data_IF_419364216066
#
_entry.id   IF_419364216066
#
_cell.length_a   1.000
_cell.length_b   1.000
_cell.length_c   1.000
_cell.angle_alpha   90.00
_cell.angle_beta   90.00
_cell.angle_gamma   90.00
#
_symmetry.space_group_name_H-M   'P 1'
#
loop_
_entity.id
_entity.type
_entity.pdbx_description
1 polymer ?
#
# COMPACT_ATOMS: atom_id res chain seq x y z
N UNK A 1 17.67 30.32 -29.21
CA UNK A 1 17.55 29.08 -29.00
C UNK A 1 18.99 28.34 -29.66
N UNK A 2 19.99 28.66 -30.39
CA UNK A 2 21.17 28.03 -30.36
C UNK A 2 22.52 27.98 -29.41
N UNK A 3 22.03 29.26 -28.70
CA UNK A 3 22.86 29.18 -27.59
C UNK A 3 22.62 28.83 -26.68
N UNK A 4 21.46 28.37 -26.16
CA UNK A 4 20.94 27.52 -25.17
C UNK A 4 20.84 26.31 -24.85
N UNK A 5 21.45 25.32 -25.86
CA UNK A 5 21.70 24.27 -25.83
C UNK A 5 22.98 24.00 -25.91
N UNK A 6 23.75 25.02 -25.92
CA UNK A 6 25.02 24.34 -25.88
C UNK A 6 26.07 24.76 -24.52
N UNK A 7 25.43 25.28 -23.68
CA UNK A 7 25.37 25.91 -21.75
C UNK A 7 24.98 24.59 -21.30
N UNK A 8 24.02 23.73 -21.43
CA UNK A 8 23.83 22.52 -21.01
C UNK A 8 24.27 21.73 -20.85
N UNK A 9 24.40 21.21 -22.65
CA UNK A 9 25.56 19.81 -22.88
C UNK A 9 27.11 20.73 -22.16
N UNK A 10 27.40 20.98 -21.96
CA UNK A 10 28.82 21.61 -21.45
C UNK A 10 28.68 21.27 -19.91
N UNK A 11 28.32 22.09 -19.49
CA UNK A 11 28.00 21.77 -18.13
C UNK A 11 27.67 20.34 -17.28
N UNK A 12 26.68 19.42 -17.96
CA UNK A 12 26.27 18.24 -17.99
C UNK A 12 27.66 17.59 -18.40
N UNK A 13 27.63 17.52 -19.28
CA UNK A 13 29.64 17.01 -19.73
C UNK A 13 31.08 17.01 -18.22
N UNK A 14 30.55 18.45 -18.23
CA UNK A 14 31.96 18.98 -16.94
C UNK A 14 31.57 18.16 -15.47
N UNK A 15 30.19 18.27 -15.33
CA UNK A 15 29.80 17.44 -14.42
C UNK A 15 30.23 16.17 -13.94
N UNK A 16 29.95 15.23 -15.14
CA UNK A 16 30.08 13.65 -15.57
C UNK A 16 31.94 13.60 -15.69
N UNK A 17 32.46 14.18 -16.29
CA UNK A 17 33.74 14.45 -16.15
C UNK A 17 34.64 14.37 -14.71
N UNK A 18 33.72 16.00 -13.92
CA UNK A 18 34.65 15.71 -12.66
C UNK A 18 34.29 14.87 -11.71
N UNK A 19 33.00 14.24 -11.64
CA UNK A 19 32.67 13.01 -10.82
C UNK A 19 33.26 11.54 -11.21
N UNK A 20 33.84 11.41 -12.20
CA UNK A 20 34.49 10.39 -12.24
C UNK A 20 35.77 10.50 -12.26
N UNK A 21 36.43 11.51 -11.86
CA UNK A 21 37.79 11.81 -11.46
C UNK A 21 37.82 11.81 -9.93
N UNK A 22 37.10 12.03 -8.81
CA UNK A 22 36.92 11.81 -7.49
C UNK A 22 36.47 10.91 -6.89
N UNK A 23 35.25 10.30 -8.01
CA UNK A 23 35.07 8.78 -7.57
C UNK A 23 36.02 7.38 -7.59
N UNK A 24 37.17 7.74 -8.41
CA UNK A 24 38.36 6.76 -8.16
C UNK A 24 39.07 7.31 -7.08
N UNK A 25 39.00 7.76 -6.18
CA UNK A 25 40.16 8.00 -5.25
C UNK A 25 39.71 7.25 -3.68
N UNK A 26 39.51 6.14 -3.83
CA UNK A 26 39.44 4.77 -2.56
C UNK A 26 37.85 5.10 -2.36
N UNK A 27 37.19 5.67 -2.27
CA UNK A 27 35.69 4.62 -1.89
C UNK A 27 35.60 3.21 -2.82
N UNK A 28 35.50 2.74 -1.84
CA UNK A 28 34.75 1.60 -2.07
C UNK A 28 33.25 1.41 -2.95
N UNK A 29 33.29 1.01 -4.03
CA UNK A 29 32.62 0.73 -3.99
C UNK A 29 31.65 -0.34 -3.32
N UNK A 30 30.22 0.30 -2.93
CA UNK A 30 29.92 -0.58 -1.89
C UNK A 30 28.27 -0.91 -3.49
N UNK A 31 28.22 -2.31 -4.02
CA UNK A 31 27.18 -2.71 -4.69
C UNK A 31 26.21 -2.70 -4.02
N UNK A 32 25.34 -1.84 -4.42
CA UNK A 32 24.04 -1.92 -3.49
C UNK A 32 22.99 -2.47 -3.99
N UNK A 33 23.09 -3.73 -3.36
CA UNK A 33 22.04 -4.68 -4.25
C UNK A 33 20.82 -4.52 -3.92
N UNK A 34 19.63 -4.95 -4.66
CA UNK A 34 18.41 -5.13 -3.86
C UNK A 34 18.36 -5.99 -3.28
N UNK A 35 17.33 -5.98 -1.90
CA UNK A 35 16.80 -7.32 -1.47
C UNK A 35 16.25 -7.82 -1.98
N UNK A 36 16.43 -9.38 -1.96
CA UNK A 36 15.23 -10.01 -2.20
C UNK A 36 15.32 -11.21 -1.91
N UNK A 37 14.11 -11.80 -1.29
CA UNK A 37 13.46 -13.19 -1.03
C UNK A 37 13.65 -14.06 -1.25
N UNK A 38 13.88 -15.02 -0.33
CA UNK A 38 13.81 -16.24 -0.99
C UNK A 38 12.77 -17.70 -1.06
N UNK A 39 11.32 -16.64 -0.44
CA UNK A 39 10.65 -17.01 0.10
C UNK A 39 9.31 -16.19 -0.55
N UNK A 40 8.15 -16.35 -0.93
CA UNK A 40 6.66 -15.85 -1.39
C UNK A 40 6.54 -14.90 0.15
N UNK A 41 6.28 -13.35 -0.16
CA UNK A 41 5.99 -12.54 0.74
C UNK A 41 4.43 -12.85 1.41
N UNK A 42 3.92 -13.00 2.47
CA UNK A 42 3.01 -12.69 2.78
C UNK A 42 2.83 -11.49 3.85
N UNK A 43 2.48 -10.37 3.65
CA UNK A 43 2.36 -8.71 4.19
C UNK A 43 1.00 -8.76 4.84
N UNK A 44 1.07 -8.48 5.78
CA UNK A 44 -0.22 -8.00 6.17
C UNK A 44 -0.11 -6.41 6.84
N UNK A 45 -1.01 -5.53 6.43
CA UNK A 45 -1.17 -3.88 7.39
C UNK A 45 -1.95 -4.31 8.44
N UNK A 46 -1.73 -3.71 9.84
CA UNK A 46 -2.18 -3.72 11.25
C UNK A 46 -2.50 -2.11 11.20
N UNK A 47 -3.55 -1.86 10.67
CA UNK A 47 -4.44 -0.77 11.06
C UNK A 47 -4.18 0.00 12.54
N UNK A 48 -3.19 1.00 12.82
CA UNK A 48 -3.23 1.39 13.97
C UNK A 48 -3.30 2.88 14.34
N UNK A 49 -4.78 3.01 14.80
CA UNK A 49 -5.12 4.17 15.42
C UNK A 49 -5.15 5.56 15.96
N UNK A 50 -4.60 4.37 17.35
CA UNK A 50 -4.21 4.90 18.46
C UNK A 50 -2.91 3.85 19.33
N UNK A 51 -2.15 4.13 20.19
CA UNK A 51 -1.40 3.38 20.99
C UNK A 51 -1.70 2.61 21.38
N UNK A 52 -2.80 2.31 22.22
CA UNK A 52 -3.57 0.98 22.73
C UNK A 52 -3.94 -0.08 21.46
N UNK A 53 -3.85 0.06 20.47
CA UNK A 53 -4.21 -0.99 19.58
C UNK A 53 -2.57 -2.19 19.23
N UNK A 54 -1.96 -1.54 19.31
CA UNK A 54 -0.94 -2.20 19.79
C UNK A 54 -0.99 -3.46 20.95
N UNK A 55 -1.54 -3.47 21.35
CA UNK A 55 -1.79 -4.26 22.47
C UNK A 55 -2.15 -5.45 22.17
N UNK A 56 -2.97 -5.25 21.32
CA UNK A 56 -3.69 -6.66 20.29
C UNK A 56 -2.96 -7.75 19.44
N UNK A 57 -1.58 -7.02 19.26
CA UNK A 57 -0.89 -7.92 17.90
C UNK A 57 -0.71 -9.15 18.26
N UNK A 58 -0.73 -10.13 19.70
CA UNK A 58 -0.43 -11.35 19.91
C UNK A 58 -1.45 -11.91 19.31
N UNK A 59 -2.56 -11.33 19.69
CA UNK A 59 -3.70 -12.11 19.90
C UNK A 59 -4.30 -11.63 18.09
N UNK A 60 -3.67 -11.27 17.51
CA UNK A 60 -3.82 -11.23 15.98
C UNK A 60 -3.39 -11.98 15.21
N UNK A 61 -1.92 -11.99 15.67
CA UNK A 61 -0.80 -13.01 14.70
C UNK A 61 -1.42 -14.60 15.61
N UNK A 62 -1.35 -14.96 16.55
CA UNK A 62 -1.91 -16.58 16.86
C UNK A 62 -2.99 -16.69 15.98
N UNK A 63 -4.13 -15.69 15.16
CA UNK A 63 -4.93 -16.02 14.62
C UNK A 63 -4.40 -16.22 13.23
N UNK A 64 -3.30 -15.95 12.65
CA UNK A 64 -2.72 -16.22 11.69
C UNK A 64 -1.85 -17.73 10.77
N UNK A 65 -1.84 -17.80 9.39
CA UNK A 65 -0.82 -18.51 9.61
C UNK A 65 -0.12 -18.17 7.78
N UNK A 66 1.09 -19.07 7.98
CA UNK A 66 2.03 -18.03 6.81
C UNK A 66 2.52 -16.93 6.72
N UNK A 67 1.77 -15.70 7.46
CA UNK A 67 2.22 -14.51 7.12
C UNK A 67 3.97 -14.27 7.81
N UNK A 68 4.72 -13.60 6.77
CA UNK A 68 6.29 -13.53 6.58
C UNK A 68 6.21 -12.07 7.04
N UNK A 69 5.79 -10.81 6.64
CA UNK A 69 5.62 -9.33 6.97
C UNK A 69 4.38 -8.64 7.73
N UNK A 70 4.46 -8.23 8.95
CA UNK A 70 3.80 -7.43 9.37
C UNK A 70 4.39 -5.93 9.32
N UNK A 71 3.33 -4.78 8.54
CA UNK A 71 3.34 -3.40 8.10
C UNK A 71 2.55 -2.33 9.64
N UNK A 72 2.64 -2.18 10.46
CA UNK A 72 1.59 -1.72 10.60
C UNK A 72 1.92 -0.29 10.80
N UNK A 73 0.69 0.67 10.89
CA UNK A 73 0.43 1.98 10.02
C UNK A 73 0.71 3.19 11.14
N UNK A 74 1.94 3.30 11.77
CA UNK A 74 2.86 3.74 12.84
C UNK A 74 3.02 5.24 12.54
N UNK A 75 3.52 5.40 11.13
CA UNK A 75 4.17 6.78 10.93
C UNK A 75 3.00 7.53 9.82
N UNK A 76 3.48 8.40 9.79
CA UNK A 76 2.65 10.04 9.43
C UNK A 76 3.57 10.82 9.49
N UNK A 77 3.90 11.57 8.16
CA UNK A 77 3.96 12.34 7.98
C UNK A 77 3.74 14.18 8.16
N UNK A 78 3.64 15.02 8.81
CA UNK A 78 3.29 16.29 9.70
C UNK A 78 3.06 17.60 9.06
N UNK A 79 4.13 17.23 8.24
CA UNK A 79 4.42 18.98 7.74
C UNK A 79 5.12 18.85 6.22
N UNK A 80 5.00 19.91 6.05
CA UNK A 80 5.68 19.96 4.09
C UNK A 80 7.30 20.31 4.99
N UNK A 81 8.26 20.77 5.98
CA UNK A 81 9.64 20.33 6.03
C UNK A 81 9.76 18.46 6.31
N UNK A 82 9.02 17.61 6.29
CA UNK A 82 9.51 16.67 6.64
C UNK A 82 9.49 15.59 8.09
N UNK A 83 8.58 16.49 9.11
CA UNK A 83 8.38 15.87 10.31
C UNK A 83 7.64 14.56 10.19
N UNK A 84 7.87 13.79 10.91
CA UNK A 84 7.19 13.05 11.47
C UNK A 84 6.29 12.47 12.54
N UNK A 85 5.14 11.59 12.69
CA UNK A 85 4.73 11.48 14.36
C UNK A 85 4.48 9.68 14.30
N UNK A 86 4.61 9.30 15.75
CA UNK A 86 5.74 7.93 15.91
C UNK A 86 4.39 7.39 17.07
N UNK A 87 3.71 5.63 16.32
CA UNK A 87 3.61 5.24 17.54
C UNK A 87 4.22 3.77 17.68
N UNK A 88 5.06 3.63 17.46
CA UNK A 88 6.11 2.76 17.34
C UNK A 88 6.35 2.05 19.37
N UNK A 89 6.45 0.56 19.39
CA UNK A 89 6.32 -0.16 20.19
C UNK A 89 7.04 -0.68 20.23
N UNK A 90 8.01 -1.20 21.39
CA UNK A 90 8.84 -2.17 21.47
C UNK A 90 8.46 -3.60 21.45
N UNK A 91 7.11 -3.55 22.76
CA UNK A 91 6.23 -4.97 22.84
C UNK A 91 5.64 -5.10 21.95
N UNK A 92 5.68 -4.39 20.95
CA UNK A 92 4.69 -5.08 19.41
C UNK A 92 5.49 -5.68 18.26
N UNK A 93 6.97 -5.07 18.76
CA UNK A 93 8.25 -5.19 17.72
C UNK A 93 8.97 -6.85 18.34
N UNK A 94 8.94 -6.59 19.34
CA UNK A 94 9.54 -8.20 20.15
C UNK A 94 8.49 -9.24 19.77
N UNK A 95 6.99 -8.68 20.15
CA UNK A 95 5.90 -10.10 19.76
C UNK A 95 6.03 -10.44 17.75
N UNK A 96 6.13 -9.68 17.22
CA UNK A 96 6.33 -10.06 15.74
C UNK A 96 7.62 -10.57 15.26
N UNK A 97 8.87 -10.20 15.71
CA UNK A 97 9.98 -10.94 15.76
C UNK A 97 10.00 -12.39 16.94
N UNK A 98 9.53 -12.22 17.43
CA UNK A 98 9.17 -13.89 18.30
C UNK A 98 8.84 -15.03 17.44
N UNK A 99 6.98 -13.89 16.65
CA UNK A 99 6.77 -14.52 15.92
C UNK A 99 7.52 -15.26 14.62
N UNK A 100 8.88 -14.98 14.35
CA UNK A 100 9.44 -15.22 13.82
C UNK A 100 9.17 -14.78 12.07
N UNK A 101 8.99 -13.49 11.95
CA UNK A 101 8.03 -12.33 11.23
C UNK A 101 9.03 -11.22 11.22
N UNK A 102 9.11 -10.50 10.04
CA UNK A 102 9.70 -9.13 9.65
C UNK A 102 8.67 -8.53 10.02
N UNK A 103 9.26 -6.58 10.23
CA UNK A 103 8.63 -5.83 10.38
C UNK A 103 8.85 -4.47 9.56
N UNK A 104 8.20 -4.03 8.34
CA UNK A 104 8.26 -3.29 8.34
C UNK A 104 6.99 -2.01 8.18
N UNK A 105 7.24 -1.24 8.93
CA UNK A 105 6.29 -0.10 9.61
C UNK A 105 6.20 0.42 8.09
N UNK A 106 4.34 1.27 8.24
CA UNK A 106 4.05 1.75 6.96
C UNK A 106 4.30 3.15 7.49
N UNK A 107 4.95 4.21 6.80
CA UNK A 107 5.13 5.67 6.58
C UNK A 107 3.73 5.98 5.50
N UNK A 108 3.03 7.03 6.24
CA UNK A 108 1.65 7.12 5.15
C UNK A 108 1.54 9.33 5.49
N UNK A 109 1.30 9.93 4.43
CA UNK A 109 1.12 11.17 3.77
C UNK A 109 -0.34 11.43 4.45
N UNK A 110 -1.21 10.87 5.07
CA UNK A 110 -2.18 11.12 5.85
C UNK A 110 -2.25 11.42 6.97
N UNK A 111 -2.11 13.05 7.65
CA UNK A 111 -2.48 14.07 8.72
C UNK A 111 -3.30 13.44 9.69
N UNK A 112 -4.82 13.86 9.12
CA UNK A 112 -5.77 13.56 9.72
C UNK A 112 -6.75 12.95 8.99
N UNK A 113 -8.04 12.43 9.71
CA UNK A 113 -9.21 12.15 8.78
C UNK A 113 -9.82 13.70 8.66
N UNK A 114 -9.57 14.86 9.06
CA UNK A 114 -9.93 16.21 8.52
C UNK A 114 -9.02 16.41 7.08
N UNK A 115 -9.14 16.56 6.17
CA UNK A 115 -8.90 17.10 4.95
C UNK A 115 -8.42 18.83 5.04
N UNK A 116 -8.58 18.96 5.95
CA UNK A 116 -8.22 20.45 6.27
C UNK A 116 -6.75 20.54 6.67
N UNK A 117 -6.42 20.00 7.22
CA UNK A 117 -4.65 20.11 8.37
C UNK A 117 -4.23 19.91 6.92
N UNK A 118 -3.61 20.93 6.14
CA UNK A 118 -3.04 21.00 5.36
C UNK A 118 -1.79 21.18 4.94
N UNK A 119 -0.65 20.39 4.96
CA UNK A 119 0.49 20.42 4.47
C UNK A 119 0.32 20.06 3.01
N UNK A 120 1.60 21.03 2.45
CA UNK A 120 1.46 20.59 0.87
C UNK A 120 3.02 19.71 0.30
N UNK A 121 2.28 18.64 -0.03
CA UNK A 121 3.53 17.21 -0.37
C UNK A 121 4.25 17.74 -2.04
N UNK A 122 3.20 19.03 -2.42
CA UNK A 122 4.39 19.67 -3.63
C UNK A 122 6.02 20.17 -3.24
N UNK A 123 5.12 20.75 -2.16
CA UNK A 123 6.38 21.99 -1.34
C UNK A 123 7.88 20.90 -0.38
N UNK A 124 6.89 19.66 0.36
CA UNK A 124 8.01 19.11 1.27
C UNK A 124 8.95 18.17 -0.21
N UNK A 125 7.91 17.79 -1.71
CA UNK A 125 9.00 17.18 -2.25
C UNK A 125 10.31 17.67 -3.10
N UNK A 126 10.07 19.13 -3.44
CA UNK A 126 10.23 19.76 -4.05
C UNK A 126 11.96 20.38 -3.21
N UNK A 127 11.29 21.00 -2.69
CA UNK A 127 12.95 21.03 -0.92
C UNK A 127 13.70 20.01 -0.98
N UNK A 128 14.55 20.24 -1.11
CA UNK A 128 15.85 19.19 -0.18
C UNK A 128 15.66 19.29 0.80
N UNK A 129 15.67 19.64 1.47
CA UNK A 129 15.95 20.14 2.63
C UNK A 129 15.47 19.29 3.47
N UNK A 130 13.63 19.50 2.73
CA UNK A 130 12.54 18.95 3.61
C UNK A 130 12.53 17.41 3.13
N UNK A 131 13.10 16.88 1.69
CA UNK A 131 12.87 14.98 1.31
C UNK A 131 14.15 14.89 2.49
N UNK A 132 15.54 15.86 3.05
CA UNK A 132 16.30 14.76 3.66
C UNK A 132 16.25 15.05 5.07
N UNK A 133 15.69 15.64 5.79
CA UNK A 133 14.82 15.71 6.81
C UNK A 133 13.88 14.41 7.01
N UNK A 134 12.67 14.14 5.89
CA UNK A 134 11.93 12.97 6.53
C UNK A 134 12.74 11.90 6.32
N UNK A 135 13.88 12.08 5.21
CA UNK A 135 14.37 10.08 5.00
C UNK A 135 15.27 10.17 6.22
N UNK A 136 15.94 11.47 6.76
CA UNK A 136 16.94 11.17 8.13
C UNK A 136 15.81 10.83 9.35
N UNK A 137 14.46 11.42 9.59
CA UNK A 137 13.56 11.16 10.42
C UNK A 137 13.38 9.48 9.89
N UNK A 138 12.60 8.67 8.71
CA UNK A 138 12.70 7.55 8.88
C UNK A 138 14.09 6.09 9.07
N UNK A 139 15.19 6.47 8.13
CA UNK A 139 16.47 5.96 8.80
C UNK A 139 16.88 5.98 10.17
N UNK A 140 16.69 7.24 11.25
CA UNK A 140 16.72 7.24 12.40
C UNK A 140 15.80 6.45 13.40
N UNK A 141 14.40 5.76 12.81
CA UNK A 141 13.20 5.34 12.88
C UNK A 141 14.04 3.53 13.17
N UNK A 142 14.02 3.72 11.77
CA UNK A 142 14.88 2.39 11.53
C UNK A 142 15.90 1.60 12.51
N UNK A 143 16.78 2.52 12.40
CA UNK A 143 17.89 2.27 13.15
C UNK A 143 17.29 2.27 14.80
N UNK A 144 16.80 2.96 15.47
CA UNK A 144 15.91 3.13 16.74
C UNK A 144 15.82 1.53 17.51
N UNK A 145 14.48 1.08 16.29
CA UNK A 145 14.04 0.09 17.20
C UNK A 145 14.47 -1.05 15.83
N UNK A 146 15.01 -1.33 14.95
CA UNK A 146 15.69 -2.75 14.08
C UNK A 146 14.65 -2.93 13.44
N UNK A 147 14.00 -2.38 12.39
CA UNK A 147 12.94 -2.87 11.98
C UNK A 147 14.17 -3.48 10.42
N UNK A 148 13.01 -4.61 9.86
CA UNK A 148 13.59 -5.27 8.59
C UNK A 148 13.24 -4.36 7.33
N UNK A 149 12.25 -3.60 7.37
CA UNK A 149 12.11 -2.76 6.57
C UNK A 149 11.31 -1.63 6.22
N UNK A 150 10.94 -0.81 5.41
CA UNK A 150 9.88 0.48 5.22
C UNK A 150 9.15 0.25 4.50
N UNK A 151 7.59 0.72 4.26
CA UNK A 151 6.72 0.57 3.94
C UNK A 151 6.10 1.97 3.16
N UNK A 152 6.23 2.78 2.40
CA UNK A 152 5.86 3.62 2.30
C UNK A 152 4.59 4.01 1.30
N UNK A 153 3.55 4.63 2.13
CA UNK A 153 2.42 4.69 1.64
C UNK A 153 1.51 6.22 1.61
N UNK A 154 2.01 6.46 0.49
CA UNK A 154 1.75 8.47 -0.07
C UNK A 154 0.52 8.03 -1.10
N UNK A 155 -0.61 8.69 -0.66
CA UNK A 155 -1.79 8.95 -1.69
C UNK A 155 -1.92 10.27 -2.18
N UNK A 156 -1.23 10.72 -1.71
CA UNK A 156 -1.47 12.34 -2.17
C UNK A 156 -0.69 12.92 -2.84
N UNK A 157 0.40 12.49 -3.38
CA UNK A 157 1.69 12.94 -4.32
C UNK A 157 0.60 13.73 -5.54
N UNK A 158 1.10 15.14 -5.70
CA UNK A 158 0.19 16.01 -6.88
C UNK A 158 1.43 15.48 -7.83
N UNK A 159 0.22 15.77 -9.16
CA UNK A 159 1.09 15.28 -10.60
C UNK A 159 1.85 16.00 -10.96
N UNK A 160 1.76 17.45 -11.04
CA UNK A 160 3.10 18.37 -10.91
C UNK A 160 4.32 17.97 -10.19
N UNK A 161 4.02 16.91 -8.98
CA UNK A 161 5.32 16.87 -8.58
C UNK A 161 6.13 15.18 -8.61
N UNK A 162 5.57 14.39 -9.92
CA UNK A 162 6.04 13.82 -10.31
C UNK A 162 7.94 13.66 -10.22
N UNK A 163 8.52 14.54 -10.76
CA UNK A 163 9.52 14.83 -10.86
C UNK A 163 10.41 14.92 -9.46
N UNK A 164 10.31 15.30 -8.23
CA UNK A 164 10.48 15.95 -6.86
C UNK A 164 9.87 14.16 -6.13
N UNK A 165 9.00 13.80 -6.52
CA UNK A 165 8.51 12.78 -6.14
C UNK A 165 9.52 11.36 -5.98
N UNK A 166 10.39 11.21 -7.40
CA UNK A 166 10.78 10.29 -8.03
C UNK A 166 12.40 10.87 -7.33
N UNK A 167 12.40 11.87 -7.09
CA UNK A 167 13.78 12.03 -6.66
C UNK A 167 13.77 11.72 -5.20
N UNK A 168 13.07 11.93 -4.21
CA UNK A 168 12.60 11.40 -3.19
C UNK A 168 12.80 9.81 -2.63
N UNK A 169 12.01 9.23 -3.80
CA UNK A 169 12.37 7.72 -3.77
C UNK A 169 13.81 7.26 -3.88
N UNK A 170 14.42 7.99 -4.76
CA UNK A 170 16.11 7.02 -5.21
C UNK A 170 16.92 8.04 -4.06
N UNK A 171 16.65 9.24 -3.47
CA UNK A 171 17.60 9.41 -2.21
C UNK A 171 16.77 8.70 -1.31
N UNK A 172 15.74 8.21 -0.71
CA UNK A 172 15.23 7.17 0.50
C UNK A 172 15.96 5.73 -0.01
N UNK A 173 16.08 5.46 -1.37
CA UNK A 173 16.25 3.84 -1.65
C UNK A 173 17.73 3.78 -1.33
N UNK A 174 18.64 4.76 -1.47
CA UNK A 174 20.33 4.65 -1.15
C UNK A 174 20.27 4.46 0.20
N UNK A 175 19.09 5.24 1.31
CA UNK A 175 19.55 5.38 2.93
C UNK A 175 18.98 4.11 3.32
N UNK A 176 18.30 3.55 2.49
CA UNK A 176 17.33 2.01 3.03
C UNK A 176 18.46 1.26 2.81
N UNK A 177 19.21 1.31 1.39
CA UNK A 177 20.30 -0.25 1.66
C UNK A 177 21.27 0.28 2.03
N UNK A 178 22.13 1.30 2.85
CA UNK A 178 23.23 2.00 3.13
C UNK A 178 22.79 1.02 5.11
N UNK A 179 21.48 1.61 5.03
CA UNK A 179 20.63 0.46 6.27
C UNK A 179 20.53 -0.49 6.59
N UNK A 180 20.86 -1.44 5.14
CA UNK A 180 20.58 -2.85 4.64
C UNK A 180 18.98 -3.67 5.14
N UNK A 181 17.62 -2.22 5.01
CA UNK A 181 16.31 -2.81 5.20
C UNK A 181 15.88 -2.94 3.96
N UNK A 182 14.80 -3.22 3.93
CA UNK A 182 14.04 -3.35 2.72
C UNK A 182 13.12 -2.17 2.49
N UNK A 183 12.93 -1.88 1.59
CA UNK A 183 12.23 -0.71 0.83
C UNK A 183 11.11 -0.96 -0.28
N UNK A 184 10.06 -0.63 0.50
CA UNK A 184 8.31 -1.29 -0.48
C UNK A 184 7.87 0.28 -0.52
N UNK A 185 6.89 0.27 -1.38
CA UNK A 185 6.09 1.37 -2.01
C UNK A 185 4.63 0.59 -2.34
N UNK A 186 3.56 1.39 -1.72
CA UNK A 186 2.32 0.99 -2.18
C UNK A 186 1.51 2.09 -3.51
N UNK A 187 1.01 1.48 -4.10
CA UNK A 187 0.54 2.18 -4.93
C UNK A 187 -1.23 1.52 -5.55
N UNK A 188 -1.73 3.02 -6.54
CA UNK A 188 -2.77 2.43 -6.85
C UNK A 188 -2.72 1.71 -7.83
N UNK A 189 -4.23 0.61 -8.50
CA UNK A 189 -4.06 -0.04 -9.42
C UNK A 189 -3.63 1.33 -10.70
N UNK A 190 -2.91 1.34 -11.48
CA UNK A 190 -2.49 2.12 -12.62
C UNK A 190 -3.69 2.70 -13.46
N UNK A 191 -3.96 3.67 -13.91
CA UNK A 191 -4.65 4.64 -14.18
C UNK A 191 -3.93 5.94 -14.98
N UNK A 192 -4.30 6.48 -16.13
CA UNK A 192 -3.70 7.55 -16.39
C UNK A 192 -3.67 8.90 -15.84
N UNK A 193 -4.12 9.13 -14.68
CA UNK A 193 -4.62 10.09 -13.73
C UNK A 193 -3.30 10.31 -12.48
N UNK A 194 -3.27 8.72 -12.45
CA UNK A 194 -2.28 8.74 -11.17
C UNK A 194 -0.73 8.13 -11.66
N UNK A 195 -0.30 8.25 -13.10
CA UNK A 195 1.21 8.14 -13.78
C UNK A 195 2.73 8.75 -13.21
N UNK A 196 1.87 9.71 -11.83
CA UNK A 196 3.01 10.56 -10.93
C UNK A 196 3.73 9.69 -10.40
N UNK A 197 3.06 8.58 -9.86
CA UNK A 197 3.96 7.43 -9.22
C UNK A 197 5.27 7.14 -9.71
N UNK A 198 4.74 7.37 -11.11
CA UNK A 198 6.25 6.79 -11.41
C UNK A 198 6.53 4.99 -11.22
N UNK A 199 5.78 4.63 -11.70
CA UNK A 199 6.12 2.67 -10.75
C UNK A 199 7.17 2.28 -11.60
N UNK A 200 7.80 2.33 -12.58
CA UNK A 200 8.73 2.07 -13.73
C UNK A 200 10.44 2.46 -12.03
N UNK A 201 10.25 3.85 -12.44
CA UNK A 201 11.54 4.30 -11.59
C UNK A 201 11.21 3.45 -9.72
N UNK A 202 10.31 3.36 -9.40
CA UNK A 202 9.48 2.71 -8.34
C UNK A 202 10.50 1.27 -8.58
N UNK A 203 10.26 0.73 -9.16
CA UNK A 203 10.72 -0.96 -9.30
C UNK A 203 12.56 -0.96 -9.88
N UNK A 204 13.35 0.41 -10.28
CA UNK A 204 14.24 0.49 -10.15
C UNK A 204 15.22 0.67 -8.52
N UNK A 205 14.46 1.12 -8.32
CA UNK A 205 14.78 2.35 -7.18
C UNK A 205 14.63 1.04 -5.75
N UNK A 206 13.38 0.56 -5.66
CA UNK A 206 12.74 -0.36 -4.30
C UNK A 206 12.69 -1.93 -4.44
N UNK A 207 12.90 -2.44 -3.72
CA UNK A 207 13.11 -4.00 -3.61
C UNK A 207 11.58 -4.72 -4.01
N UNK A 208 10.51 -3.91 -3.10
CA UNK A 208 9.30 -4.69 -3.55
C UNK A 208 8.30 -2.90 -3.96
N UNK A 209 7.00 -3.49 -4.64
CA UNK A 209 6.09 -2.59 -5.00
C UNK A 209 5.15 -3.14 -5.26
N UNK A 210 4.00 -2.61 -4.36
CA UNK A 210 2.57 -3.58 -4.14
C UNK A 210 2.12 -2.48 -4.89
N UNK A 211 0.67 -3.24 -5.37
CA UNK A 211 -0.70 -2.58 -6.02
C UNK A 211 -1.56 -2.72 -5.31
N UNK A 212 -2.40 -1.85 -4.66
CA UNK A 212 -3.51 -2.00 -4.14
C UNK A 212 -5.00 -2.26 -4.33
N UNK A 213 -4.91 -3.57 -5.23
CA UNK A 213 -5.76 -4.17 -6.00
C UNK A 213 -7.39 -4.53 -5.13
N UNK A 214 -7.40 -3.01 -4.47
CA UNK A 214 -8.92 -3.26 -3.76
C UNK A 214 -9.29 -1.43 -4.11
N UNK A 215 -10.42 -1.02 -3.71
CA UNK A 215 -11.76 0.37 -3.42
C UNK A 215 -11.59 0.23 -5.11
N UNK A 216 -11.88 -0.57 -5.73
CA UNK A 216 -12.42 -0.61 -6.95
C UNK A 216 -13.83 0.42 -6.83
N UNK A 217 -14.86 0.42 -6.31
CA UNK A 217 -16.20 0.61 -5.38
C UNK A 217 -15.26 1.68 -3.99
N UNK A 218 -15.54 2.81 -3.76
CA UNK A 218 -15.29 3.08 -2.36
C UNK A 218 -16.39 3.99 -1.93
N UNK A 219 -16.15 4.29 -0.29
CA UNK A 219 -16.90 5.44 0.48
C UNK A 219 -16.80 6.96 -0.43
N UNK A 220 -18.41 7.46 -0.87
CA UNK A 220 -18.04 8.44 -1.92
C UNK A 220 -18.45 8.13 -2.94
N UNK A 221 -18.10 7.45 -3.26
CA UNK A 221 -17.95 7.13 -4.54
C UNK A 221 -19.52 7.20 -5.26
N UNK A 222 -19.75 7.26 -6.33
CA UNK A 222 -21.32 7.78 -7.29
C UNK A 222 -22.19 5.72 -7.28
N UNK A 223 -21.56 5.12 -7.42
CA UNK A 223 -21.92 3.20 -7.81
C UNK A 223 -22.03 2.59 -6.43
N UNK A 224 -22.12 1.81 -6.55
CA UNK A 224 -22.66 0.43 -5.55
C UNK A 224 -21.91 -0.40 -6.48
N UNK A 225 -20.64 -1.25 -5.46
CA UNK A 225 -20.38 -2.00 -6.40
C UNK A 225 -18.94 -3.11 -5.68
N UNK A 226 -18.34 -3.69 -5.84
CA UNK A 226 -17.35 -4.40 -5.62
C UNK A 226 -16.20 -3.74 -4.73
N UNK A 227 -15.51 -3.78 -4.01
CA UNK A 227 -14.04 -3.52 -3.66
C UNK A 227 -13.35 -3.88 -4.48
N UNK A 228 -13.23 -5.00 -5.10
CA UNK A 228 -12.34 -5.50 -5.84
C UNK A 228 -12.81 -6.94 -6.49
N UNK A 229 -13.06 -6.36 -7.84
CA UNK A 229 -13.85 -7.66 -8.50
C UNK A 229 -12.81 -8.32 -9.37
N UNK A 230 -12.93 -9.77 -9.67
CA UNK A 230 -11.62 -10.18 -10.56
C UNK A 230 -10.92 -9.65 -11.59
N UNK A 231 -11.87 -9.01 -12.37
CA UNK A 231 -10.86 -7.97 -13.47
C UNK A 231 -10.50 -6.83 -13.34
N UNK A 232 -10.75 -6.22 -12.25
CA UNK A 232 -9.97 -5.08 -11.27
C UNK A 232 -9.05 -5.60 -10.49
N UNK A 233 -8.66 -6.76 -10.18
CA UNK A 233 -7.30 -7.38 -9.64
C UNK A 233 -6.76 -7.94 -11.17
N UNK A 234 -7.22 -8.34 -11.92
CA UNK A 234 -6.56 -8.67 -12.93
C UNK A 234 -5.89 -7.44 -13.92
N UNK A 235 -6.56 -6.36 -14.15
CA UNK A 235 -6.04 -5.35 -14.72
C UNK A 235 -4.87 -4.46 -14.04
N UNK A 236 -5.46 -4.43 -13.07
CA UNK A 236 -4.25 -3.95 -11.77
C UNK A 236 -3.31 -4.73 -11.53
N UNK A 237 -3.13 -5.91 -11.76
CA UNK A 237 -1.78 -6.76 -11.81
C UNK A 237 -1.51 -6.81 -13.21
N UNK A 238 -1.87 -6.59 -14.11
CA UNK A 238 -1.42 -7.19 -15.70
C UNK A 238 -1.21 -5.41 -16.28
N UNK A 239 -1.55 -4.39 -15.71
CA UNK A 239 -1.05 -2.90 -15.70
C UNK A 239 -0.13 -2.90 -15.11
N UNK A 240 0.41 -3.49 -13.73
CA UNK A 240 1.49 -3.12 -13.40
C UNK A 240 2.58 -3.81 -13.70
N UNK A 241 2.27 -4.63 -14.28
CA UNK A 241 3.22 -5.59 -14.46
C UNK A 241 4.15 -5.16 -16.09
N UNK A 242 3.47 -4.36 -16.72
CA UNK A 242 4.23 -3.54 -17.96
C UNK A 242 5.08 -2.49 -17.07
N UNK A 243 5.25 -1.77 -15.85
CA UNK A 243 6.41 -0.89 -15.41
C UNK A 243 6.76 -1.98 -14.19
N UNK A 244 6.56 -2.57 -13.80
CA UNK A 244 7.29 -3.54 -12.63
C UNK A 244 7.53 -5.24 -12.48
N UNK A 245 8.52 -5.65 -13.35
CA UNK A 245 9.34 -7.00 -12.72
C UNK A 245 7.97 -7.54 -11.51
N UNK A 246 7.65 -8.93 -12.07
CA UNK A 246 6.94 -9.74 -11.29
C UNK A 246 7.46 -10.08 -10.10
N UNK A 247 9.12 -10.34 -9.94
CA UNK A 247 9.61 -10.94 -8.67
C UNK A 247 10.04 -9.40 -7.33
N UNK A 248 9.32 -8.32 -7.91
CA UNK A 248 9.01 -7.27 -7.20
C UNK A 248 8.03 -6.81 -6.63
N UNK A 249 6.48 -7.53 -7.86
CA UNK A 249 5.03 -7.13 -7.64
C UNK A 249 4.41 -8.15 -6.67
N UNK A 250 3.99 -6.96 -5.16
CA UNK A 250 2.98 -7.92 -4.53
C UNK A 250 1.68 -7.30 -4.75
N UNK A 251 0.32 -7.96 -4.60
CA UNK A 251 -0.71 -7.62 -4.86
C UNK A 251 -1.27 -7.50 -3.47
N UNK A 252 -2.28 -6.77 -3.20
CA UNK A 252 -2.86 -6.50 -1.80
C UNK A 252 -4.34 -6.99 -2.24
N UNK A 253 -4.88 -7.55 -1.10
CA UNK A 253 -6.18 -8.17 -1.50
C UNK A 253 -6.92 -7.27 0.22
N UNK A 254 -7.97 -7.11 -0.36
CA UNK A 254 -9.38 -6.47 0.40
C UNK A 254 -9.54 -7.51 1.33
N UNK A 255 -9.58 -7.45 2.83
CA UNK A 255 -10.03 -8.25 3.89
C UNK A 255 -11.38 -8.09 4.25
N UNK A 256 -11.97 -6.80 4.08
CA UNK A 256 -12.87 -6.28 4.29
C UNK A 256 -13.91 -5.71 2.72
N UNK A 257 -15.31 -5.74 2.96
CA UNK A 257 -16.04 -5.37 2.06
C UNK A 257 -16.92 -4.38 2.40
N UNK A 258 -18.11 -3.49 1.29
CA UNK A 258 -18.75 -2.53 1.81
C UNK A 258 -19.90 -3.17 1.30
N UNK A 259 -21.16 -2.88 2.41
CA UNK A 259 -22.20 -3.06 2.66
C UNK A 259 -22.94 -1.61 2.03
N UNK A 260 -23.24 -1.41 0.62
CA UNK A 260 -24.01 -0.50 0.10
C UNK A 260 -25.33 -0.38 0.65
N UNK A 261 -26.12 0.76 0.51
CA UNK A 261 -27.64 1.41 1.05
C UNK A 261 -28.08 2.23 0.04
N UNK A 262 -28.87 2.06 -0.88
CA UNK A 262 -29.49 3.04 -1.17
C UNK A 262 -31.31 3.35 -0.76
N UNK A 263 -31.82 4.44 -0.93
CA UNK A 263 -32.47 5.06 -0.22
C UNK A 263 -32.98 6.42 -1.10
N UNK A 264 -34.38 6.75 -0.91
CA UNK A 264 -35.01 7.76 -1.41
C UNK A 264 -35.48 8.21 -0.99
N UNK A 265 -35.33 9.89 -0.76
CA UNK A 265 -35.48 10.99 -0.32
C UNK A 265 -37.11 11.39 -0.53
N UNK A 266 -37.85 11.87 0.06
CA UNK A 266 -39.40 12.73 -0.03
C UNK A 266 -39.71 13.42 -1.00
N UNK A 267 -38.30 13.66 -1.89
CA UNK A 267 -38.30 14.53 -3.10
C UNK A 267 -37.59 13.53 -4.42
N UNK A 268 -37.90 12.37 -3.96
CA UNK A 268 -37.13 11.05 -5.16
C UNK A 268 -35.71 10.95 -5.63
N UNK A 269 -35.12 11.82 -4.89
CA UNK A 269 -33.55 11.76 -5.38
C UNK A 269 -32.80 10.45 -4.62
N UNK A 270 -32.04 9.57 -5.40
CA UNK A 270 -31.42 8.66 -4.54
C UNK A 270 -30.56 9.05 -3.76
N UNK A 271 -29.88 8.83 -2.44
CA UNK A 271 -28.96 8.49 -2.02
C UNK A 271 -27.99 7.58 -1.69
N UNK A 272 -27.03 7.13 -1.90
CA UNK A 272 -25.99 6.26 -1.91
C UNK A 272 -25.58 5.98 -0.48
N UNK A 273 -24.78 5.65 0.24
CA UNK A 273 -24.20 5.35 1.25
C UNK A 273 -23.80 3.89 1.45
N UNK A 274 -22.34 3.62 2.03
CA UNK A 274 -21.78 2.54 2.25
C UNK A 274 -21.57 2.39 4.03
N UNK A 275 -21.19 1.12 4.59
CA UNK A 275 -20.25 0.49 5.55
C UNK A 275 -19.62 -0.56 5.54
N UNK A 276 -18.60 -0.47 5.64
CA UNK A 276 -17.30 -1.02 6.01
C UNK A 276 -17.66 -2.28 6.92
N UNK A 277 -17.32 -3.77 6.43
CA UNK A 277 -17.26 -4.62 7.34
C UNK A 277 -16.74 -5.66 6.87
N UNK A 278 -15.74 -6.20 8.12
CA UNK A 278 -14.74 -7.25 7.79
C UNK A 278 -15.30 -8.73 7.42
N UNK A 279 -14.45 -9.49 6.73
CA UNK A 279 -15.05 -10.95 6.09
C UNK A 279 -16.46 -11.13 6.62
N UNK A 280 -16.19 -11.65 7.89
CA UNK A 280 -17.22 -12.12 9.07
C UNK A 280 -18.55 -11.69 9.29
N UNK A 281 -17.95 -10.33 9.19
CA UNK A 281 -19.30 -9.13 9.94
C UNK A 281 -20.23 -8.90 8.80
N UNK A 282 -19.55 -9.08 7.45
CA UNK A 282 -20.00 -9.48 6.16
C UNK A 282 -21.07 -10.37 6.09
N UNK A 283 -20.91 -11.99 6.40
CA UNK A 283 -21.61 -12.50 6.19
C UNK A 283 -22.46 -12.23 7.69
N UNK A 284 -22.51 -11.52 8.63
CA UNK A 284 -23.44 -12.03 9.48
C UNK A 284 -24.19 -10.62 9.07
N UNK A 285 -24.42 -9.86 8.66
CA UNK A 285 -25.31 -8.68 7.84
C UNK A 285 -26.06 -9.36 6.81
N UNK A 286 -25.65 -10.13 6.14
CA UNK A 286 -26.45 -10.77 4.96
C UNK A 286 -27.00 -12.08 5.89
N UNK A 287 -27.10 -12.55 6.63
CA UNK A 287 -27.90 -13.54 7.43
C UNK A 287 -28.57 -12.90 7.92
N UNK A 288 -28.37 -11.03 8.81
CA UNK A 288 -29.53 -11.00 9.52
C UNK A 288 -30.41 -9.78 8.54
N UNK A 289 -30.31 -9.73 7.24
CA UNK A 289 -31.01 -9.25 5.93
C UNK A 289 -32.08 -10.31 5.61
N UNK A 290 -31.80 -11.54 5.93
CA UNK A 290 -32.18 -12.75 5.59
C UNK A 290 -32.28 -13.14 3.94
N UNK A 291 -31.27 -12.23 3.25
CA UNK A 291 -31.19 -12.85 1.93
C UNK A 291 -29.95 -13.52 1.76
N UNK A 292 -30.38 -14.45 0.46
CA UNK A 292 -29.73 -15.55 -0.20
C UNK A 292 -28.24 -14.79 -0.51
N UNK A 293 -27.14 -15.30 -0.81
CA UNK A 293 -26.36 -14.82 -1.68
C UNK A 293 -26.10 -15.65 -2.71
N UNK A 294 -25.73 -15.36 -3.88
CA UNK A 294 -25.40 -16.12 -5.37
C UNK A 294 -23.93 -15.95 -5.37
N UNK A 295 -23.27 -16.82 -6.18
CA UNK A 295 -22.04 -16.28 -6.96
C UNK A 295 -22.42 -16.14 -8.30
N UNK A 296 -21.19 -14.56 -8.34
CA UNK A 296 -21.49 -13.78 -9.57
C UNK A 296 -19.80 -14.45 -10.06
N UNK A 297 -19.74 -15.03 -11.51
CA UNK A 297 -18.88 -15.21 -11.71
C UNK A 297 -17.89 -14.48 -12.52
N UNK A 298 -18.77 -13.20 -13.03
CA UNK A 298 -17.89 -11.86 -13.68
C UNK A 298 -17.48 -11.03 -13.08
N UNK A 299 -17.71 -10.99 -11.55
CA UNK A 299 -17.46 -10.57 -10.59
C UNK A 299 -15.78 -11.11 -9.70
N UNK A 300 -16.30 -12.55 -9.74
CA UNK A 300 -15.79 -13.55 -8.74
C UNK A 300 -15.92 -13.56 -7.71
N UNK A 301 -17.07 -13.02 -7.25
CA UNK A 301 -17.49 -13.16 -5.60
C UNK A 301 -18.76 -13.77 -5.43
N UNK A 302 -19.51 -14.07 -4.11
CA UNK A 302 -20.69 -13.91 -3.79
C UNK A 302 -21.52 -12.59 -3.62
N UNK A 303 -22.48 -12.43 -4.02
CA UNK A 303 -23.30 -11.45 -3.66
C UNK A 303 -24.68 -11.47 -2.94
N UNK A 304 -24.92 -10.54 -2.38
CA UNK A 304 -26.30 -10.31 -1.66
C UNK A 304 -27.20 -8.69 -2.16
N UNK A 305 -28.33 -9.06 -2.17
CA UNK A 305 -29.22 -7.91 -2.45
C UNK A 305 -30.94 -8.09 -1.64
N UNK A 306 -30.65 -7.20 -1.11
CA UNK A 306 -32.19 -6.93 -0.43
C UNK A 306 -32.87 -5.91 -0.12
N UNK A 307 -33.85 -5.36 0.33
CA UNK A 307 -34.57 -4.15 0.48
C UNK A 307 -35.31 -4.27 2.19
N UNK A 308 -34.98 -3.70 3.23
CA UNK A 308 -35.66 -3.10 4.30
C UNK A 308 -36.61 -1.66 4.62
N UNK A 309 -37.28 -1.98 5.05
CA UNK A 309 -37.85 -0.59 5.71
C UNK A 309 -37.57 0.56 4.15
N UNK A 310 -37.47 0.21 2.93
CA UNK A 310 -37.83 0.97 1.49
C UNK A 310 -35.99 1.72 1.32
N UNK A 311 -35.48 0.43 2.19
CA UNK A 311 -33.56 1.11 1.59
C UNK A 311 -33.96 -0.27 1.30
N UNK A 312 -32.60 -0.14 -0.31
CA UNK A 312 -32.02 -0.82 -1.29
C UNK A 312 -30.95 -1.19 -0.23
N UNK A 313 -30.25 -2.80 0.02
CA UNK A 313 -28.95 -3.12 0.51
C UNK A 313 -28.19 -4.37 -0.89
N UNK A 314 -26.89 -3.99 -1.27
CA UNK A 314 -26.12 -4.87 -1.90
C UNK A 314 -24.84 -4.86 -1.57
N UNK A 315 -24.57 -5.92 -1.45
CA UNK A 315 -23.01 -6.21 -0.85
C UNK A 315 -22.35 -7.27 -1.97
N UNK A 316 -20.94 -7.17 -1.93
CA UNK A 316 -20.02 -8.15 -2.90
C UNK A 316 -19.33 -8.72 -1.65
N UNK A 317 -18.96 -10.27 -1.41
CA UNK A 317 -18.79 -10.60 -0.24
C UNK A 317 -17.10 -10.71 -0.65
N UNK A 318 -15.98 -10.62 0.33
CA UNK A 318 -14.87 -10.94 0.37
C UNK A 318 -14.83 -12.27 1.38
N UNK A 319 -14.09 -12.95 0.56
CA UNK A 319 -14.64 -14.71 1.39
C UNK A 319 -13.33 -15.47 0.92
N UNK A 320 -13.22 -16.95 1.49
CA UNK A 320 -12.49 -17.57 1.37
C UNK A 320 -12.29 -17.68 -0.48
N UNK A 321 -13.48 -18.15 -1.47
CA UNK A 321 -13.63 -18.47 -2.74
C UNK A 321 -13.31 -17.04 -3.90
N UNK A 322 -13.63 -15.88 -3.05
CA UNK A 322 -12.78 -14.58 -3.96
C UNK A 322 -11.15 -14.51 -3.53
N UNK A 323 -10.93 -14.64 -2.36
CA UNK A 323 -9.18 -14.72 -2.50
C UNK A 323 -8.51 -15.79 -3.04
N UNK A 324 -9.60 -17.14 -3.06
CA UNK A 324 -8.86 -18.27 -3.91
C UNK A 324 -9.25 -17.96 -5.26
N UNK A 325 -10.29 -17.09 -5.73
CA UNK A 325 -10.10 -16.62 -7.42
C UNK A 325 -8.86 -15.93 -7.51
N UNK A 326 -7.99 -14.29 -6.56
CA UNK A 326 -7.67 -13.90 -6.70
C UNK A 326 -6.02 -14.13 -6.46
N UNK A 327 -5.81 -15.19 -5.65
CA UNK A 327 -4.67 -15.71 -5.44
C UNK A 327 -4.42 -16.30 -6.05
N UNK A 328 -5.00 -17.20 -7.17
CA UNK A 328 -5.31 -17.78 -8.45
C UNK A 328 -4.56 -16.72 -9.51
N UNK A 329 -4.38 -15.67 -9.37
CA UNK A 329 -3.91 -14.71 -10.68
C UNK A 329 -3.00 -14.40 -10.08
N UNK A 330 -2.32 -14.07 -8.78
CA UNK A 330 -1.16 -13.93 -8.25
C UNK A 330 -0.03 -14.74 -8.38
N UNK A 331 -0.61 -16.34 -8.71
CA UNK A 331 0.30 -17.43 -8.69
C UNK A 331 0.72 -17.76 -10.28
N UNK A 332 -0.33 -17.48 -11.00
CA UNK A 332 -0.12 -17.72 -12.53
C UNK A 332 0.74 -16.78 -13.08
N UNK A 333 0.78 -15.71 -12.69
CA UNK A 333 1.65 -13.97 -12.99
C UNK A 333 2.94 -14.19 -12.20
N UNK A 334 3.26 -15.35 -11.25
CA UNK A 334 4.50 -16.07 -10.55
C UNK A 334 4.78 -13.88 -9.01
N UNK A 335 4.03 -13.60 -8.89
CA UNK A 335 4.18 -12.09 -7.97
C UNK A 335 4.77 -12.49 -6.95
N UNK A 336 5.90 -11.75 -6.72
CA UNK A 336 6.54 -11.45 -5.13
C UNK A 336 5.97 -12.12 -3.92
N UNK A 337 4.67 -11.63 -3.98
CA UNK A 337 3.81 -12.27 -2.97
C UNK A 337 2.57 -11.33 -3.02
N UNK A 338 1.65 -11.63 -1.67
CA UNK A 338 0.74 -10.93 -1.09
C UNK A 338 0.67 -9.91 -0.34
N UNK A 339 -0.36 -8.68 -0.27
CA UNK A 339 -0.35 -8.10 1.19
C UNK A 339 -2.00 -8.47 1.57
N UNK A 340 -2.17 -7.73 2.87
CA UNK A 340 -3.45 -8.16 3.03
C UNK A 340 -4.12 -6.64 3.98
N UNK A 341 -5.42 -5.61 3.39
CA UNK A 341 -5.69 -4.97 4.18
C UNK A 341 -7.02 -5.52 4.62
N UNK A 342 -7.26 -5.35 5.96
CA UNK A 342 -6.02 -5.32 7.14
C UNK A 342 -6.18 -6.55 8.14
N UNK A 343 -5.35 -6.66 8.66
CA UNK A 343 -5.37 -7.94 9.86
C UNK A 343 -6.35 -7.37 11.03
N UNK A 344 -6.58 -8.20 11.56
CA UNK A 344 -7.78 -8.51 12.28
C UNK A 344 -9.71 -8.41 11.42
N UNK A 345 -9.49 -8.03 10.00
CA UNK A 345 -10.61 -8.09 9.01
C UNK A 345 -10.55 -9.47 8.33
N UNK A 346 -9.83 -10.12 8.39
CA UNK A 346 -9.97 -11.95 7.48
C UNK A 346 -10.56 -12.46 8.61
N UNK A 347 -11.22 -13.48 7.86
CA UNK A 347 -11.60 -14.64 8.47
C UNK A 347 -10.13 -15.75 8.49
N UNK A 348 -9.84 -16.34 9.35
CA UNK A 348 -9.09 -17.43 9.98
C UNK A 348 -8.91 -18.77 8.88
N UNK A 349 -10.08 -18.80 8.41
CA UNK A 349 -9.67 -19.58 6.95
C UNK A 349 -9.15 -19.23 5.60
N UNK A 350 -9.11 -18.19 5.48
CA UNK A 350 -8.35 -17.29 4.40
C UNK A 350 -6.66 -18.14 4.53
N UNK A 351 -6.32 -17.63 5.75
CA UNK A 351 -4.94 -18.14 5.89
C UNK A 351 -4.60 -19.55 5.11
N UNK A 352 -5.16 -20.52 4.87
CA UNK A 352 -5.54 -21.53 4.17
C UNK A 352 -5.23 -21.56 2.53
N UNK A 353 -6.25 -20.60 2.49
CA UNK A 353 -6.14 -19.90 0.85
C UNK A 353 -5.24 -19.78 0.58
N UNK A 354 -4.27 -18.69 1.52
CA UNK A 354 -3.13 -18.02 0.94
C UNK A 354 -1.42 -19.00 0.77
N UNK A 355 -1.95 -20.00 1.79
CA UNK A 355 -0.66 -20.62 2.03
C UNK A 355 -0.78 -22.03 1.31
N UNK A 356 -2.09 -22.35 0.52
CA UNK A 356 -1.97 -23.54 -0.57
C UNK A 356 -0.78 -22.96 -1.50
#
# INVERSE_FOLDING_TARGET
DYYASRGLGDVYKRQVTDTSKEYNSGHETAEYTSIHKDYDIVMVWHAVYAESDNNNIQSLLDATKGVTTVSPTWYKVTDATGSISSMADWDYISTVHDAGMEIWPLISDFTSIDADAGWDEAKLFANTASRRNLISNIINEIKTYGYDGINIDFEKVPSDSAVDYRQFIRELSIECRKAGVVFSLDNYVPRPYNAQYSRDVQAECADYVVVMGYDEHYAGGDEAGSVASIDFVTDGIDGTLKEVPKEKLINALPFYTRLWMESTDENGNVKLSSKTYSMQGALDIVAELGTGMEWDEEVGQYVAFGEVDGVKYSIWLEEDESIKAKMKIVRERELAGISGWCLGMEKPSVWDVVTE
#
